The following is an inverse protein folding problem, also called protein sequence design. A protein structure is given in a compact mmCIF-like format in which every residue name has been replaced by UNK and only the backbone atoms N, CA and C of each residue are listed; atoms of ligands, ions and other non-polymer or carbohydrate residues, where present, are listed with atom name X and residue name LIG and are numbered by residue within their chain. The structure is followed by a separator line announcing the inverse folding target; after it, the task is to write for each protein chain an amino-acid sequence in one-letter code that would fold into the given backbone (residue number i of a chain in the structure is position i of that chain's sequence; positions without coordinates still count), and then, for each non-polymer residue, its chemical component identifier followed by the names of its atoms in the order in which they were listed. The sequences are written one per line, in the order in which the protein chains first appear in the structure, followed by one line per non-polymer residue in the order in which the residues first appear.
data_IF_537535446173
#
_entry.id   IF_537535446173
#
_cell.length_a   1.000
_cell.length_b   1.000
_cell.length_c   1.000
_cell.angle_alpha   90.00
_cell.angle_beta   90.00
_cell.angle_gamma   90.00
#
_symmetry.space_group_name_H-M   'P 1'
#
loop_
_entity.id
_entity.type
_entity.pdbx_description
1 polymer ?
#
# COMPACT_ATOMS: atom_id res chain seq x y z
N UNK A 1 -9.15 4.10 31.38
CA UNK A 1 -10.41 3.42 30.43
C UNK A 1 -9.50 2.08 29.95
N UNK A 2 -10.84 0.86 29.16
CA UNK A 2 -9.99 -0.28 28.90
C UNK A 2 -8.90 -0.43 27.90
N UNK A 3 -9.27 1.07 27.24
CA UNK A 3 -8.01 1.50 26.25
C UNK A 3 -6.34 0.98 26.65
N UNK A 4 -6.12 1.60 28.20
CA UNK A 4 -4.87 1.90 28.86
C UNK A 4 -4.58 0.71 29.17
N UNK A 5 -5.74 -0.36 29.76
CA UNK A 5 -5.48 -1.67 30.60
C UNK A 5 -4.82 -2.68 29.34
N UNK A 6 -5.83 -2.56 28.09
CA UNK A 6 -4.87 -3.47 26.70
C UNK A 6 -3.55 -3.42 26.38
N UNK A 7 -3.08 -2.11 26.46
CA UNK A 7 -1.82 -1.33 26.02
C UNK A 7 -1.10 -1.71 27.32
N UNK A 8 -1.26 -2.15 28.63
CA UNK A 8 -0.40 -2.09 29.38
C UNK A 8 0.54 -3.41 29.23
N UNK A 9 1.98 -3.06 29.77
CA UNK A 9 2.89 -4.37 29.67
C UNK A 9 2.30 -5.59 30.30
N UNK A 10 1.93 -5.84 31.36
CA UNK A 10 0.98 -6.78 31.89
C UNK A 10 -0.22 -7.78 31.15
N UNK A 11 -0.92 -7.31 30.12
CA UNK A 11 -1.44 -7.63 28.89
C UNK A 11 -0.48 -8.22 27.92
N UNK A 12 -0.04 -7.27 27.49
CA UNK A 12 0.74 -7.54 26.38
C UNK A 12 1.98 -8.55 26.30
N UNK A 13 2.63 -8.64 27.76
CA UNK A 13 3.62 -9.40 27.63
C UNK A 13 2.71 -11.06 28.04
N UNK A 14 1.68 -11.12 28.84
CA UNK A 14 0.97 -12.60 28.68
C UNK A 14 0.36 -12.63 27.15
N UNK A 15 0.12 -11.88 26.72
CA UNK A 15 -0.63 -11.81 24.73
C UNK A 15 0.69 -12.55 24.35
N UNK A 16 2.20 -12.23 24.97
CA UNK A 16 3.49 -12.62 23.90
C UNK A 16 3.49 -14.38 24.16
N UNK A 17 3.70 -14.63 25.56
CA UNK A 17 3.55 -15.49 26.45
C UNK A 17 2.83 -16.56 25.97
N UNK A 18 0.89 -16.44 25.27
CA UNK A 18 0.45 -17.41 24.66
C UNK A 18 0.52 -17.17 23.61
N UNK A 19 0.80 -16.68 22.94
CA UNK A 19 1.28 -16.62 20.70
C UNK A 19 2.55 -17.44 21.00
N UNK A 20 3.47 -17.62 22.03
CA UNK A 20 4.48 -18.56 21.80
C UNK A 20 4.55 -19.84 22.41
N UNK A 21 3.04 -20.28 23.29
CA UNK A 21 3.17 -21.16 23.26
C UNK A 21 3.01 -22.80 22.38
N UNK A 22 3.50 -23.82 22.57
CA UNK A 22 3.52 -25.15 21.97
C UNK A 22 1.83 -25.44 21.10
N UNK A 23 1.29 -25.61 20.25
CA UNK A 23 0.53 -25.98 19.72
C UNK A 23 0.06 -27.21 19.75
N UNK A 24 -1.07 -27.86 19.54
CA UNK A 24 -1.14 -29.87 19.18
C UNK A 24 -1.62 -29.03 17.63
N UNK A 25 -1.47 -30.26 17.28
CA UNK A 25 -1.35 -30.19 15.91
C UNK A 25 -1.69 -31.24 15.60
N UNK A 26 -2.69 -31.62 14.86
CA UNK A 26 -3.10 -32.90 14.24
C UNK A 26 -2.04 -33.71 13.34
N UNK A 27 -1.44 -34.52 13.25
CA UNK A 27 -0.47 -35.23 12.22
C UNK A 27 -1.77 -36.22 11.23
N UNK A 28 -2.49 -37.20 12.20
CA UNK A 28 -3.06 -37.84 11.30
C UNK A 28 -4.40 -37.58 11.80
N UNK A 29 -5.47 -38.08 10.96
CA UNK A 29 -6.93 -37.84 11.26
C UNK A 29 -7.03 -39.26 11.94
N UNK A 30 -8.41 -39.20 12.70
CA UNK A 30 -8.42 -40.46 13.42
C UNK A 30 -9.28 -40.96 12.05
N UNK A 31 -8.88 -42.50 11.83
CA UNK A 31 -9.53 -43.56 10.43
C UNK A 31 -10.12 -44.72 11.37
N UNK A 32 -11.64 -45.09 11.01
CA UNK A 32 -12.45 -46.03 11.85
C UNK A 32 -11.89 -47.19 11.64
N UNK A 33 -12.14 -48.36 12.53
CA UNK A 33 -12.11 -49.53 11.98
C UNK A 33 -13.05 -49.80 10.69
N UNK A 34 -12.53 -50.71 9.85
CA UNK A 34 -13.30 -50.98 8.31
C UNK A 34 -13.48 -52.39 8.95
N UNK A 35 -14.92 -52.78 8.83
CA UNK A 35 -15.61 -54.31 8.95
C UNK A 35 -16.14 -54.83 7.90
N UNK A 36 -15.91 -55.82 7.29
CA UNK A 36 -16.35 -56.20 6.24
C UNK A 36 -17.62 -57.84 6.71
N UNK A 37 -18.19 -57.99 6.09
CA UNK A 37 -19.17 -59.31 6.34
C UNK A 37 -18.70 -60.39 4.80
N UNK A 38 -18.02 -61.50 5.88
CA UNK A 38 -17.92 -63.03 5.48
C UNK A 38 -19.04 -63.44 4.53
N UNK A 39 -18.58 -64.56 3.87
CA UNK A 39 -19.56 -65.40 3.42
C UNK A 39 -20.64 -66.09 3.96
N UNK A 40 -20.34 -65.98 5.40
CA UNK A 40 -21.39 -66.65 6.71
C UNK A 40 -22.24 -65.35 7.44
N UNK A 41 -22.07 -64.37 6.98
CA UNK A 41 -22.61 -63.31 7.47
C UNK A 41 -21.84 -62.79 8.96
N UNK A 42 -20.47 -63.29 8.87
CA UNK A 42 -20.32 -62.56 10.16
C UNK A 42 -19.12 -61.48 10.07
N UNK A 43 -18.92 -60.32 10.64
CA UNK A 43 -18.26 -59.25 10.37
C UNK A 43 -16.76 -59.66 10.81
N UNK A 44 -15.58 -59.39 10.33
CA UNK A 44 -14.42 -59.65 10.06
C UNK A 44 -13.82 -57.85 9.72
N UNK A 45 -13.13 -57.35 10.89
CA UNK A 45 -12.44 -56.17 10.52
C UNK A 45 -11.49 -56.43 9.80
N UNK A 46 -11.39 -55.71 8.88
CA UNK A 46 -10.70 -55.42 7.14
C UNK A 46 -9.39 -54.41 7.34
N UNK A 47 -9.96 -53.37 8.67
CA UNK A 47 -8.55 -52.33 9.11
C UNK A 47 -8.62 -52.12 10.22
N UNK A 48 -7.77 -52.26 11.03
CA UNK A 48 -7.38 -51.48 12.64
C UNK A 48 -7.89 -49.90 12.39
N UNK A 49 -8.78 -49.27 13.31
CA UNK A 49 -8.85 -47.99 13.05
C UNK A 49 -7.69 -47.24 13.93
N UNK A 50 -7.17 -46.38 13.85
CA UNK A 50 -6.69 -45.73 14.52
C UNK A 50 -7.01 -44.18 14.97
N UNK A 51 -6.90 -44.16 16.50
CA UNK A 51 -7.36 -42.78 16.79
C UNK A 51 -6.33 -41.84 16.43
N UNK A 52 -6.93 -40.08 15.80
CA UNK A 52 -5.64 -39.08 15.46
C UNK A 52 -5.04 -38.31 16.23
N UNK A 53 -3.80 -38.56 15.75
CA UNK A 53 -2.36 -38.76 16.76
C UNK A 53 -2.31 -37.04 16.32
N UNK A 54 -1.88 -36.82 17.58
CA UNK A 54 -1.36 -35.08 17.47
C UNK A 54 0.11 -35.02 18.17
N UNK A 55 0.74 -34.16 17.37
CA UNK A 55 1.97 -33.50 17.91
C UNK A 55 2.04 -32.37 18.60
N UNK A 56 2.94 -31.84 19.49
CA UNK A 56 2.90 -30.48 20.04
C UNK A 56 4.30 -29.98 19.57
N UNK A 57 4.06 -28.77 18.49
CA UNK A 57 4.93 -28.09 17.48
C UNK A 57 5.21 -27.05 18.24
N UNK A 58 6.07 -26.34 18.18
CA UNK A 58 6.54 -24.88 18.48
C UNK A 58 6.12 -23.97 17.60
N UNK A 59 5.19 -22.72 18.69
CA UNK A 59 4.73 -22.00 17.96
C UNK A 59 5.67 -20.87 16.34
N UNK A 60 4.96 -20.98 15.79
CA UNK A 60 5.54 -20.54 14.37
C UNK A 60 5.99 -18.60 14.76
N UNK A 61 5.18 -18.44 16.15
CA UNK A 61 5.54 -17.06 16.41
C UNK A 61 7.34 -16.89 17.43
N UNK A 62 8.01 -18.04 18.05
CA UNK A 62 8.75 -17.87 18.41
C UNK A 62 9.81 -17.11 18.22
N UNK A 63 10.21 -17.34 17.05
CA UNK A 63 11.17 -16.84 16.08
C UNK A 63 11.37 -15.17 15.29
N UNK A 64 9.71 -14.90 15.62
CA UNK A 64 9.90 -13.63 14.83
C UNK A 64 10.15 -12.13 15.69
N UNK A 65 10.40 -11.97 16.89
CA UNK A 65 11.13 -11.33 17.67
C UNK A 65 9.57 -10.48 18.13
N UNK A 66 8.70 -11.34 18.31
CA UNK A 66 7.47 -10.70 19.05
C UNK A 66 8.02 -10.33 20.15
N UNK A 67 7.75 -8.97 20.86
CA UNK A 67 7.71 -8.14 21.87
C UNK A 67 6.85 -7.48 22.22
N UNK A 68 6.65 -7.02 23.46
CA UNK A 68 5.71 -6.44 23.72
C UNK A 68 5.15 -5.25 23.42
N UNK A 69 6.78 -4.19 23.32
CA UNK A 69 6.23 -3.17 22.22
C UNK A 69 5.97 -3.31 21.09
N UNK A 70 6.38 -4.29 20.09
CA UNK A 70 6.24 -4.69 18.84
C UNK A 70 4.18 -4.64 18.64
N UNK A 71 4.33 -5.41 19.39
CA UNK A 71 2.87 -5.92 19.54
C UNK A 71 1.76 -4.30 20.06
N UNK A 72 2.51 -3.84 21.01
CA UNK A 72 1.73 -2.39 21.34
C UNK A 72 2.11 -1.40 20.11
N UNK A 73 2.86 -1.39 18.90
CA UNK A 73 2.63 -0.60 17.95
C UNK A 73 2.16 -1.05 17.04
N UNK A 74 1.26 -2.27 17.10
CA UNK A 74 0.45 -3.08 16.01
C UNK A 74 -0.78 -2.58 16.17
N UNK A 75 -1.41 -2.29 17.31
CA UNK A 75 -2.68 -2.37 18.41
C UNK A 75 -3.16 -1.11 18.10
N UNK A 76 -4.23 -0.95 17.56
CA UNK A 76 -4.90 0.43 17.37
C UNK A 76 -6.59 0.14 18.29
N UNK A 77 -7.37 0.85 19.03
CA UNK A 77 -8.75 0.44 19.85
C UNK A 77 -9.40 1.43 20.02
N UNK A 78 -10.34 1.47 19.25
CA UNK A 78 -11.86 2.25 18.80
C UNK A 78 -12.47 1.66 19.79
N UNK A 79 -13.35 2.98 20.20
CA UNK A 79 -14.64 2.60 20.85
C UNK A 79 -15.83 3.68 20.60
N UNK A 80 -16.78 2.81 20.55
CA UNK A 80 -18.08 3.76 19.40
C UNK A 80 -18.57 4.58 21.05
N UNK A 81 -19.05 5.97 20.55
CA UNK A 81 -19.83 7.27 21.22
C UNK A 81 -20.45 6.18 21.73
N UNK A 82 -20.70 6.23 23.32
CA UNK A 82 -21.92 5.80 23.92
C UNK A 82 -22.09 4.64 24.10
N UNK A 83 -21.07 3.74 23.83
CA UNK A 83 -21.11 2.23 24.04
C UNK A 83 -20.26 1.90 24.78
N UNK A 84 -20.37 0.86 25.46
CA UNK A 84 -19.35 -0.02 26.33
C UNK A 84 -18.48 -1.74 25.40
N UNK A 85 -18.84 -1.31 24.38
CA UNK A 85 -18.25 -1.99 23.04
C UNK A 85 -17.07 -1.53 22.70
N UNK A 86 -16.00 -2.25 22.51
CA UNK A 86 -15.04 -1.91 21.77
C UNK A 86 -14.16 -2.55 21.14
N UNK A 87 -13.74 -2.26 19.88
CA UNK A 87 -12.61 -2.69 18.78
C UNK A 87 -11.12 -2.98 19.04
N UNK A 88 -10.84 -3.86 19.24
CA UNK A 88 -9.36 -4.13 18.77
C UNK A 88 -8.77 -4.45 17.32
N UNK A 89 -7.55 -3.58 16.93
CA UNK A 89 -7.39 -3.37 15.32
C UNK A 89 -6.27 -3.80 15.43
N UNK A 90 -5.85 -4.62 14.76
CA UNK A 90 -4.05 -5.06 14.54
C UNK A 90 -3.50 -5.45 13.37
N UNK A 91 -2.65 -4.12 13.08
CA UNK A 91 -1.81 -4.14 11.67
C UNK A 91 -0.69 -4.59 12.02
N UNK A 92 -0.51 -5.94 10.82
CA UNK A 92 0.98 -6.52 10.59
C UNK A 92 0.88 -6.47 8.96
N UNK A 93 1.97 -7.20 8.79
CA UNK A 93 2.39 -7.42 7.25
C UNK A 93 1.92 -8.84 7.16
N UNK A 94 1.14 -9.45 8.34
CA UNK A 94 0.71 -11.34 7.65
C UNK A 94 -0.65 -10.71 8.18
N UNK A 95 -1.18 -11.06 7.61
CA UNK A 95 -2.91 -10.99 7.66
C UNK A 95 -3.36 -12.52 8.96
N UNK A 96 -2.55 -13.59 8.89
CA UNK A 96 -2.88 -14.53 9.94
C UNK A 96 -2.16 -14.17 11.50
N UNK A 97 -1.29 -13.07 11.43
CA UNK A 97 -0.57 -13.08 12.70
C UNK A 97 -1.04 -11.95 13.22
N UNK A 98 -2.04 -10.72 12.27
CA UNK A 98 -3.05 -9.92 12.90
C UNK A 98 -3.95 -10.57 13.49
N UNK A 99 -4.79 -11.50 12.52
CA UNK A 99 -5.64 -12.50 13.40
C UNK A 99 -5.04 -13.18 14.63
N UNK A 100 -4.47 -13.62 14.50
CA UNK A 100 -3.89 -14.39 15.58
C UNK A 100 -3.44 -13.94 17.04
N UNK A 101 -2.94 -12.25 16.68
CA UNK A 101 -2.66 -11.47 17.68
C UNK A 101 -3.68 -10.82 18.68
N UNK A 102 -4.81 -10.47 17.52
CA UNK A 102 -6.40 -9.48 18.29
C UNK A 102 -6.81 -10.85 19.17
N UNK A 103 -6.92 -12.12 18.32
CA UNK A 103 -7.61 -13.25 19.19
C UNK A 103 -7.05 -13.14 20.55
N UNK A 104 -5.40 -13.20 20.57
CA UNK A 104 -4.44 -13.93 21.73
C UNK A 104 -4.95 -12.58 22.55
N UNK A 105 -5.02 -11.13 22.20
CA UNK A 105 -5.48 -9.66 23.12
C UNK A 105 -6.93 -10.12 23.57
N UNK A 106 -8.20 -10.70 22.64
CA UNK A 106 -9.19 -10.52 23.91
C UNK A 106 -9.37 -11.67 24.54
N UNK A 107 -8.24 -12.79 24.46
CA UNK A 107 -8.47 -14.21 25.14
C UNK A 107 -7.92 -13.73 26.45
N UNK A 108 -7.03 -12.87 26.21
CA UNK A 108 -5.91 -12.37 27.87
C UNK A 108 -6.54 -11.53 28.46
N UNK A 109 -7.03 -10.86 27.74
CA UNK A 109 -8.21 -9.41 28.32
C UNK A 109 -8.96 -10.47 28.94
N UNK A 110 -9.72 -10.79 28.19
CA UNK A 110 -11.06 -11.30 29.12
C UNK A 110 -10.74 -12.37 30.72
N UNK A 111 -9.43 -12.78 30.42
CA UNK A 111 -9.20 -13.49 31.43
C UNK A 111 -8.49 -12.91 32.54
N UNK A 112 -7.56 -12.32 32.41
CA UNK A 112 -6.43 -10.97 32.89
C UNK A 112 -7.68 -9.60 33.27
N UNK A 113 -8.76 -9.25 32.96
CA UNK A 113 -9.57 -8.34 33.25
C UNK A 113 -10.33 -8.80 34.65
N UNK A 114 -10.84 -9.76 34.76
CA UNK A 114 -11.54 -10.15 35.89
C UNK A 114 -10.82 -10.60 37.05
N UNK A 115 -9.44 -10.75 37.15
CA UNK A 115 -8.78 -10.76 38.13
C UNK A 115 -7.72 -9.29 38.61
N UNK A 116 -7.96 -8.07 37.60
CA UNK A 116 -7.50 -7.11 37.88
C UNK A 116 -8.59 -5.78 38.18
N UNK A 117 -9.95 -6.20 37.33
CA UNK A 117 -10.89 -4.98 38.23
C UNK A 117 -12.09 -5.49 38.73
N UNK A 118 -12.26 -7.17 39.08
CA UNK A 118 -12.96 -8.19 39.87
C UNK A 118 -14.55 -7.68 39.21
N UNK A 119 -14.51 -7.48 37.90
CA UNK A 119 -15.50 -7.51 36.82
C UNK A 119 -15.41 -8.69 35.93
N UNK A 120 -16.79 -9.20 36.33
CA UNK A 120 -17.18 -10.64 35.51
C UNK A 120 -17.95 -10.41 34.12
N UNK A 121 -18.14 -9.25 33.91
CA UNK A 121 -19.01 -9.17 32.86
C UNK A 121 -18.47 -8.74 31.13
N UNK A 122 -17.36 -9.33 30.83
CA UNK A 122 -16.65 -9.06 29.92
C UNK A 122 -16.46 -10.49 29.17
N UNK A 123 -17.31 -9.89 27.91
CA UNK A 123 -17.48 -10.95 26.61
C UNK A 123 -16.68 -10.64 25.52
N UNK A 124 -16.46 -11.85 24.23
CA UNK A 124 -16.19 -11.94 23.29
C UNK A 124 -17.14 -11.21 22.47
N UNK A 125 -17.68 -10.50 21.65
CA UNK A 125 -18.62 -10.57 20.74
C UNK A 125 -18.21 -10.77 19.76
N UNK A 126 -17.10 -10.87 18.96
CA UNK A 126 -16.78 -11.54 17.61
C UNK A 126 -15.42 -11.59 17.75
N UNK A 127 -15.15 -12.91 17.05
CA UNK A 127 -13.24 -12.87 16.73
C UNK A 127 -12.72 -12.22 16.21
N UNK A 128 -11.69 -12.34 15.90
CA UNK A 128 -11.14 -11.37 14.69
C UNK A 128 -10.82 -11.95 13.36
N UNK A 129 -11.31 -11.37 12.41
CA UNK A 129 -11.10 -12.33 10.95
C UNK A 129 -9.68 -11.77 10.18
N UNK A 130 -9.21 -12.52 9.41
CA UNK A 130 -7.71 -12.08 8.24
C UNK A 130 -8.65 -11.30 7.30
N UNK A 131 -8.10 -10.07 7.72
CA UNK A 131 -7.87 -9.07 5.84
C UNK A 131 -7.01 -9.67 5.28
N UNK A 132 -7.34 -9.63 4.26
CA UNK A 132 -5.77 -9.55 2.95
C UNK A 132 -5.79 -8.19 2.43
N UNK A 133 -7.09 -7.60 2.48
CA UNK A 133 -6.61 -6.35 1.79
C UNK A 133 -5.90 -4.92 2.55
N UNK A 134 -4.78 -4.95 1.89
CA UNK A 134 -3.86 -3.56 2.29
C UNK A 134 -4.35 -2.47 2.43
N UNK A 135 -4.42 -2.33 3.71
CA UNK A 135 -4.77 -0.79 4.66
C UNK A 135 -3.62 -0.09 4.51
N UNK A 136 -2.63 -0.26 4.54
CA UNK A 136 -1.47 0.88 4.64
C UNK A 136 -0.70 0.42 3.80
N UNK A 137 0.44 1.17 2.74
CA UNK A 137 0.22 2.81 2.86
C UNK A 137 -0.98 2.76 2.00
N UNK A 138 -1.64 4.00 1.98
CA UNK A 138 -2.97 4.10 1.04
C UNK A 138 -2.48 4.79 -0.15
N UNK A 139 -2.00 4.35 -1.22
CA UNK A 139 -1.62 4.66 -2.31
C UNK A 139 -2.12 5.65 -3.42
N UNK A 140 -3.62 5.64 -3.27
CA UNK A 140 -4.50 6.92 -3.76
C UNK A 140 -3.50 8.36 -2.99
N UNK A 141 -3.71 8.33 -1.63
CA UNK A 141 -3.24 9.72 -1.07
C UNK A 141 -1.69 9.88 -1.52
N UNK A 142 -0.41 9.10 -1.29
CA UNK A 142 0.66 9.45 -1.88
C UNK A 142 0.86 9.78 -3.33
N UNK A 143 -0.09 9.28 -4.15
CA UNK A 143 0.05 9.35 -5.58
C UNK A 143 -0.63 10.88 -5.18
N UNK A 144 -1.38 11.51 -5.20
CA UNK A 144 -1.82 12.69 -4.73
C UNK A 144 -1.07 13.31 -4.17
N UNK A 145 -0.36 13.10 -3.23
CA UNK A 145 0.44 14.21 -2.44
C UNK A 145 1.47 14.25 -3.23
N UNK A 146 2.35 13.13 -3.83
CA UNK A 146 3.02 13.40 -5.16
C UNK A 146 3.31 14.18 -5.70
N UNK A 147 1.88 14.65 -6.69
CA UNK A 147 1.01 14.86 -7.74
C UNK A 147 1.63 16.70 -7.37
N UNK A 148 1.31 16.42 -6.48
CA UNK A 148 0.67 18.29 -5.75
C UNK A 148 2.20 18.75 -5.65
N UNK A 149 3.10 18.57 -5.21
CA UNK A 149 4.57 18.25 -4.96
C UNK A 149 5.32 18.14 -6.44
N UNK A 150 4.63 17.51 -7.35
CA UNK A 150 5.45 17.99 -8.68
C UNK A 150 4.66 19.38 -9.47
N UNK A 151 3.47 19.44 -9.22
CA UNK A 151 3.03 20.80 -9.76
C UNK A 151 3.72 21.84 -9.02
N UNK A 152 3.83 21.83 -7.83
CA UNK A 152 4.43 23.21 -6.88
C UNK A 152 6.15 23.23 -7.15
N UNK A 153 6.58 22.36 -7.53
CA UNK A 153 7.80 22.11 -8.39
C UNK A 153 8.34 22.83 -9.36
N UNK A 154 7.15 22.31 -10.21
CA UNK A 154 7.23 22.75 -11.95
C UNK A 154 6.85 24.43 -11.86
N UNK A 155 5.89 24.94 -10.93
CA UNK A 155 5.93 26.40 -11.01
C UNK A 155 6.89 27.25 -10.27
N UNK A 156 7.98 26.48 -9.11
CA UNK A 156 8.62 27.42 -8.99
C UNK A 156 10.45 27.32 -10.11
N UNK A 157 10.63 26.40 -10.45
CA UNK A 157 11.17 26.21 -11.44
C UNK A 157 10.80 27.02 -12.74
N UNK A 158 9.46 27.13 -13.20
CA UNK A 158 9.50 28.08 -13.92
C UNK A 158 9.65 29.88 -13.67
N UNK A 159 8.93 29.95 -12.11
CA UNK A 159 8.85 31.14 -12.00
C UNK A 159 10.56 32.16 -11.36
N UNK A 160 11.32 31.22 -11.33
CA UNK A 160 12.39 30.97 -11.23
C UNK A 160 13.27 31.63 -12.43
N UNK A 161 13.30 29.89 -13.17
CA UNK A 161 13.88 30.62 -14.98
C UNK A 161 13.23 31.92 -15.66
N UNK A 162 11.87 32.95 -15.20
CA UNK A 162 10.90 33.50 -15.19
C UNK A 162 11.87 35.09 -15.11
N UNK A 163 12.17 34.63 -13.46
CA UNK A 163 12.68 35.79 -12.73
C UNK A 163 14.63 36.12 -13.13
N UNK A 164 14.82 35.24 -13.72
CA UNK A 164 16.47 34.82 -14.31
C UNK A 164 17.00 35.10 -15.44
N UNK A 165 15.41 35.20 -16.19
CA UNK A 165 15.55 35.65 -17.65
C UNK A 165 15.19 37.52 -18.01
N UNK A 166 16.61 37.88 -18.20
CA UNK A 166 16.62 39.52 -18.26
C UNK A 166 16.31 39.86 -19.81
N UNK A 167 16.34 38.85 -20.28
CA UNK A 167 15.88 39.00 -22.57
C UNK A 167 14.84 40.27 -22.76
N UNK A 168 14.89 41.27 -22.87
CA UNK A 168 14.06 42.12 -23.37
C UNK A 168 12.78 41.55 -24.30
N UNK A 169 11.83 41.24 -23.98
CA UNK A 169 11.08 41.06 -24.95
C UNK A 169 9.92 41.57 -25.47
N UNK A 170 9.84 42.79 -25.28
CA UNK A 170 9.20 44.27 -25.79
C UNK A 170 9.43 45.27 -26.15
N UNK A 171 9.40 45.66 -27.49
CA UNK A 171 10.37 46.99 -27.99
C UNK A 171 9.04 48.66 -27.19
N UNK A 172 8.24 47.95 -26.64
CA UNK A 172 7.78 48.77 -25.67
C UNK A 172 8.14 49.13 -24.19
N UNK A 173 9.08 48.66 -23.70
CA UNK A 173 9.96 48.50 -22.66
C UNK A 173 11.04 49.28 -22.99
N UNK A 174 11.77 49.10 -23.75
CA UNK A 174 12.56 50.05 -24.63
C UNK A 174 12.44 51.64 -25.28
N UNK A 175 11.57 51.82 -25.51
CA UNK A 175 10.81 52.82 -25.64
C UNK A 175 9.73 54.04 -24.57
N UNK A 176 9.37 53.34 -23.42
CA UNK A 176 8.50 54.06 -22.21
C UNK A 176 9.34 53.82 -21.23
N UNK A 177 10.29 52.67 -21.02
CA UNK A 177 10.96 52.81 -19.79
C UNK A 177 12.57 53.01 -20.04
N UNK A 178 13.04 53.05 -21.11
CA UNK A 178 14.57 53.29 -20.74
C UNK A 178 14.76 54.88 -22.12
N UNK A 179 13.54 55.22 -22.54
CA UNK A 179 13.78 56.39 -23.06
C UNK A 179 14.22 56.31 -24.66
N UNK A 180 14.88 55.07 -25.33
CA UNK A 180 15.31 54.94 -26.56
C UNK A 180 14.32 54.88 -27.68
N UNK A 181 15.09 55.28 -28.76
CA UNK A 181 14.10 55.78 -29.52
C UNK A 181 14.38 54.42 -30.83
N UNK A 182 13.54 53.70 -30.83
CA UNK A 182 13.06 52.35 -31.95
C UNK A 182 13.45 52.47 -33.34
N UNK A 183 14.63 52.09 -33.38
CA UNK A 183 15.46 52.36 -35.07
C UNK A 183 14.71 51.55 -35.69
N UNK A 184 13.96 50.45 -35.66
CA UNK A 184 13.39 49.34 -36.24
C UNK A 184 13.56 48.01 -35.66
N UNK A 185 13.23 47.06 -35.78
CA UNK A 185 13.39 45.48 -35.73
C UNK A 185 14.06 44.73 -37.18
N UNK A 186 15.15 44.27 -37.09
CA UNK A 186 15.59 43.37 -38.06
C UNK A 186 15.14 41.59 -37.47
N UNK A 187 14.19 41.32 -38.65
CA UNK A 187 14.17 40.00 -38.47
C UNK A 187 14.76 39.15 -38.51
N UNK A 188 15.09 38.05 -37.84
CA UNK A 188 16.34 36.59 -38.32
C UNK A 188 16.17 36.61 -39.93
N UNK A 189 17.52 36.57 -40.26
CA UNK A 189 17.57 36.16 -41.72
C UNK A 189 17.84 34.96 -41.61
N UNK A 190 17.04 34.00 -41.48
CA UNK A 190 17.33 32.29 -41.52
C UNK A 190 18.42 31.90 -42.55
N UNK A 191 18.87 30.95 -42.86
CA UNK A 191 20.14 30.29 -43.48
C UNK A 191 19.61 30.47 -45.19
N UNK A 192 20.92 31.64 -45.38
CA UNK A 192 20.43 31.63 -47.07
C UNK A 192 20.72 30.52 -47.60
N UNK A 193 20.02 30.31 -48.19
CA UNK A 193 19.87 28.94 -49.16
C UNK A 193 20.96 29.26 -50.29
N UNK A 194 22.10 28.51 -50.48
CA UNK A 194 22.87 28.52 -51.74
C UNK A 194 22.06 29.64 -53.38
N UNK A 195 23.06 30.27 -53.42
CA UNK A 195 21.88 31.00 -54.54
C UNK A 195 22.35 30.29 -55.50
N UNK A 196 23.27 28.69 -55.81
CA UNK A 196 22.98 27.87 -56.49
C UNK A 196 21.80 27.29 -56.47
N UNK A 197 21.03 27.24 -55.49
CA UNK A 197 19.89 26.41 -55.29
C UNK A 197 18.52 27.10 -55.97
N UNK A 198 18.83 28.29 -55.74
CA UNK A 198 17.82 29.12 -55.84
C UNK A 198 17.69 29.55 -57.49
N UNK A 199 19.08 29.74 -57.99
CA UNK A 199 18.82 29.91 -59.80
C UNK A 199 18.70 28.33 -60.11
N UNK A 200 18.94 27.10 -59.62
CA UNK A 200 18.49 25.93 -60.08
C UNK A 200 16.94 25.58 -60.32
N UNK A 201 16.50 26.31 -58.79
CA UNK A 201 14.55 26.28 -58.77
C UNK A 201 14.55 27.55 -59.91
N UNK A 202 14.60 28.32 -60.03
CA UNK A 202 14.23 29.24 -61.04
C UNK A 202 14.35 28.68 -62.71
N UNK A 203 15.43 28.56 -63.01
CA UNK A 203 15.15 27.64 -64.22
C UNK A 203 14.31 26.51 -64.33
N UNK A 204 14.33 25.56 -63.45
CA UNK A 204 13.55 24.13 -63.56
C UNK A 204 12.30 24.92 -63.85
N UNK A 205 11.62 26.29 -62.90
CA UNK A 205 10.17 26.66 -62.73
C UNK A 205 9.96 27.23 -64.62
N UNK A 206 11.23 27.95 -64.94
CA UNK A 206 10.53 28.16 -66.40
C UNK A 206 10.58 27.34 -67.41
N UNK A 207 11.64 26.67 -67.75
CA UNK A 207 11.46 25.07 -68.39
C UNK A 207 10.45 24.40 -68.07
N UNK A 208 9.91 24.35 -67.02
CA UNK A 208 8.07 23.47 -67.00
C UNK A 208 7.45 24.44 -67.28
N UNK A 209 7.22 25.68 -67.40
CA UNK A 209 6.37 26.50 -67.99
C UNK A 209 6.61 26.77 -69.56
N UNK A 210 7.59 26.85 -70.45
CA UNK A 210 8.52 26.76 -71.32
C UNK A 210 7.24 25.66 -72.29
N UNK A 211 7.40 24.49 -71.33
CA UNK A 211 7.01 23.04 -71.69
C UNK A 211 5.59 22.66 -71.60
N UNK A 212 4.67 23.74 -70.42
CA UNK A 212 3.10 23.55 -70.55
C UNK A 212 2.81 24.44 -71.63
N UNK A 213 3.15 25.99 -72.18
CA UNK A 213 2.71 26.86 -72.96
C UNK A 213 3.32 26.36 -74.94
N UNK A 214 3.76 24.93 -74.56
CA UNK A 214 3.98 24.24 -76.10
C UNK A 214 3.49 23.06 -76.52
N UNK A 215 2.00 23.27 -75.54
CA UNK A 215 1.30 21.98 -75.76
C UNK A 215 0.14 22.78 -76.04
N UNK A 216 -0.48 23.97 -76.20
CA UNK A 216 -1.63 24.21 -76.30
C UNK A 216 -1.27 25.22 -77.95
#
# INVERSE_FOLDING_TARGET
TYKDIITRPIILNAVVKELNRPRKVQVSPAVPAQYDVNEWGQQIQTSPGHEAVYKMMPSIYRNRGLDYKTIAGMISISNQTNSQIFSVHVKSRDAKMSQDVANAIANVFKTKITSIMAVSNVSIVSKATKNTVPVSPNVKLITLAGFVLGVVTAFVWVFIKELTDRTVKNLDFLTEELNLTNLGAISYIGKIRDLKEVLEEGQQKRTRESRANRRI
#
